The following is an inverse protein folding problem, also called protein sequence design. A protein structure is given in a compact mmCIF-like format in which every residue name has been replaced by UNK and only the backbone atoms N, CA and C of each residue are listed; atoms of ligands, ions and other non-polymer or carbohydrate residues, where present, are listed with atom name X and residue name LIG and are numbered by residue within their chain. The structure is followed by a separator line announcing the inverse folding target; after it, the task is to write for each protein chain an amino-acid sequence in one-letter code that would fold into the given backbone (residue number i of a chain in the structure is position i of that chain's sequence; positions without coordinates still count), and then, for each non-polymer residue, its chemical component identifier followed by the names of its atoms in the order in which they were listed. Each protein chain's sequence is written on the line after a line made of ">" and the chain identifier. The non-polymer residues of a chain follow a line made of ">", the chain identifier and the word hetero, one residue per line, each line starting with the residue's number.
data_IF_056155351838
#
_entry.id   IF_056155351838
#
_cell.length_a   1.000
_cell.length_b   1.000
_cell.length_c   1.000
_cell.angle_alpha   90.00
_cell.angle_beta   90.00
_cell.angle_gamma   90.00
#
_symmetry.space_group_name_H-M   'P 1'
#
loop_
_entity.id
_entity.type
_entity.pdbx_description
1 polymer ?
#
# COMPACT_ATOMS: atom_id res chain seq x y z
N UNK A 1 3.33 17.31 7.69
CA UNK A 1 4.24 16.25 8.80
C UNK A 1 3.53 14.97 8.19
N UNK A 2 4.49 13.95 8.14
CA UNK A 2 3.98 12.67 8.03
C UNK A 2 4.42 11.90 9.42
N UNK A 3 3.77 10.84 9.69
CA UNK A 3 3.76 10.05 10.89
C UNK A 3 3.67 8.72 10.89
N UNK A 4 5.14 7.61 11.43
CA UNK A 4 4.73 6.32 11.60
C UNK A 4 4.52 6.06 12.70
N UNK A 5 3.44 5.28 13.19
CA UNK A 5 3.22 4.80 14.69
C UNK A 5 2.70 3.26 14.62
N UNK A 6 3.09 2.88 15.97
CA UNK A 6 2.75 1.36 16.40
C UNK A 6 1.18 1.66 16.81
N UNK A 7 0.38 0.53 15.83
CA UNK A 7 -1.13 0.35 15.91
C UNK A 7 -2.11 0.05 16.90
N UNK A 8 -1.10 -0.65 17.94
CA UNK A 8 -1.94 -1.80 19.42
C UNK A 8 -1.38 -0.38 20.06
N UNK A 9 -0.81 0.47 20.44
CA UNK A 9 0.20 1.59 21.51
C UNK A 9 -0.22 3.19 20.96
N UNK A 10 -0.29 3.24 19.83
CA UNK A 10 -0.13 4.45 19.96
C UNK A 10 1.22 5.09 19.44
N UNK A 11 2.17 4.69 20.23
CA UNK A 11 3.54 5.01 19.98
C UNK A 11 3.85 5.81 18.57
N UNK A 12 4.13 6.92 18.83
CA UNK A 12 4.86 7.36 17.47
C UNK A 12 6.65 6.57 17.06
N UNK A 13 6.67 6.08 16.23
CA UNK A 13 7.91 5.41 16.05
C UNK A 13 8.51 6.30 15.39
N UNK A 14 8.18 6.93 14.32
CA UNK A 14 9.33 8.14 13.16
C UNK A 14 8.75 8.94 12.92
N UNK A 15 9.22 10.53 12.28
CA UNK A 15 8.35 11.23 11.82
C UNK A 15 9.24 11.96 11.17
N UNK A 16 8.77 12.23 9.82
CA UNK A 16 9.33 13.92 8.77
C UNK A 16 8.31 14.66 8.90
N UNK A 17 8.97 16.02 9.03
CA UNK A 17 8.90 17.20 8.86
C UNK A 17 8.45 17.61 7.17
N UNK A 18 7.64 17.76 6.77
CA UNK A 18 7.29 18.35 5.28
C UNK A 18 8.03 19.56 4.83
N UNK A 19 9.09 19.75 4.25
CA UNK A 19 9.86 21.09 4.31
C UNK A 19 9.28 21.86 3.06
N UNK A 20 8.74 21.00 2.12
CA UNK A 20 8.40 21.65 0.60
C UNK A 20 9.92 21.35 -0.14
N UNK A 21 11.20 20.42 0.29
CA UNK A 21 11.95 19.84 -0.39
C UNK A 21 12.21 18.47 -0.34
N UNK A 22 12.69 17.76 -0.95
CA UNK A 22 13.22 16.25 -1.32
C UNK A 22 14.08 16.06 -0.08
N UNK A 23 14.37 16.80 0.46
CA UNK A 23 16.19 16.68 0.81
C UNK A 23 16.52 15.96 2.40
N UNK A 24 14.91 15.85 2.71
CA UNK A 24 14.99 14.67 4.05
C UNK A 24 14.34 13.51 3.61
N UNK A 25 14.43 12.92 2.49
CA UNK A 25 14.10 11.62 2.03
C UNK A 25 15.20 11.03 1.14
N UNK A 26 15.16 9.45 2.03
CA UNK A 26 16.18 8.66 0.80
C UNK A 26 15.19 8.60 -0.40
N UNK A 27 15.46 9.47 -1.83
CA UNK A 27 14.45 9.07 -2.90
C UNK A 27 14.93 7.71 -3.52
N UNK A 28 14.22 6.65 -3.23
CA UNK A 28 13.48 5.75 -4.34
C UNK A 28 12.74 5.41 -5.74
N UNK A 29 13.92 5.62 -6.92
CA UNK A 29 13.41 5.99 -7.76
C UNK A 29 11.86 5.19 -8.62
N UNK A 30 11.91 3.78 -8.01
CA UNK A 30 10.84 2.62 -8.15
C UNK A 30 9.57 3.55 -7.50
N UNK A 31 9.68 3.94 -6.44
CA UNK A 31 8.32 3.47 -5.85
C UNK A 31 7.58 5.57 -5.48
N UNK A 32 8.80 6.30 -6.26
CA UNK A 32 8.50 7.84 -6.64
C UNK A 32 8.40 8.30 -5.17
N UNK A 33 8.07 9.66 -5.11
CA UNK A 33 8.06 10.45 -3.79
C UNK A 33 6.94 10.03 -3.18
N UNK A 34 5.59 9.39 -3.05
CA UNK A 34 5.04 9.22 -2.25
C UNK A 34 5.47 7.92 -1.74
N UNK A 35 6.25 6.99 -1.79
CA UNK A 35 6.80 5.52 -2.10
C UNK A 35 8.32 5.73 -0.94
N UNK A 36 9.12 6.64 -1.50
CA UNK A 36 10.27 7.34 -0.57
C UNK A 36 9.87 7.96 1.06
N UNK A 37 8.77 8.69 0.87
CA UNK A 37 8.16 8.78 2.13
C UNK A 37 8.18 7.91 3.18
N UNK A 38 7.44 6.76 2.67
CA UNK A 38 6.83 5.63 3.17
C UNK A 38 8.04 4.66 3.68
N UNK A 39 8.70 4.31 2.90
CA UNK A 39 9.95 3.60 2.82
C UNK A 39 11.27 4.42 3.83
N UNK A 40 11.33 5.73 3.25
CA UNK A 40 11.90 6.22 4.46
C UNK A 40 11.56 6.46 5.73
N UNK A 41 10.35 6.79 6.16
CA UNK A 41 9.83 5.88 7.96
C UNK A 41 10.12 4.37 8.39
N UNK A 42 10.18 3.61 7.09
CA UNK A 42 10.15 2.10 7.51
C UNK A 42 11.72 1.55 7.90
N UNK A 43 12.90 2.36 7.28
CA UNK A 43 13.52 1.66 7.26
C UNK A 43 14.61 1.11 8.46
N UNK A 44 14.25 1.79 9.52
CA UNK A 44 14.89 1.23 10.92
C UNK A 44 13.71 -0.02 11.12
N UNK A 45 12.73 -0.21 10.79
CA UNK A 45 11.67 -1.81 10.89
C UNK A 45 11.46 -2.67 10.08
N UNK A 46 12.42 -2.49 8.15
CA UNK A 46 11.94 -3.29 7.35
C UNK A 46 12.46 -4.76 8.05
N UNK A 47 12.73 -5.52 7.31
CA UNK A 47 13.11 -7.34 7.68
C UNK A 47 12.76 -7.32 9.35
N UNK A 48 11.47 -6.88 9.47
CA UNK A 48 10.84 -7.74 10.22
C UNK A 48 9.57 -8.12 10.78
N UNK A 49 8.86 -8.87 9.57
CA UNK A 49 8.13 -9.60 9.81
C UNK A 49 6.35 -8.91 9.79
N UNK A 50 6.68 -7.34 10.00
CA UNK A 50 5.74 -6.57 10.20
C UNK A 50 4.36 -6.10 8.91
N UNK A 51 3.40 -5.82 9.38
CA UNK A 51 2.28 -5.49 8.85
C UNK A 51 2.10 -3.89 8.58
N UNK A 52 2.18 -3.15 7.57
CA UNK A 52 2.44 -1.69 7.59
C UNK A 52 0.66 -1.29 6.83
N UNK A 53 0.33 -0.62 7.41
CA UNK A 53 -1.16 -0.10 6.84
C UNK A 53 -0.78 1.66 6.61
N UNK A 54 -1.28 1.94 5.62
CA UNK A 54 -0.83 3.40 5.29
C UNK A 54 -2.44 4.20 4.47
N UNK A 55 -2.09 5.19 4.24
CA UNK A 55 -3.30 5.88 3.95
C UNK A 55 -3.35 5.57 1.89
N UNK A 56 -4.33 5.64 1.37
CA UNK A 56 -4.63 5.81 0.02
C UNK A 56 -3.71 6.58 -0.85
N UNK A 57 -3.22 7.74 -0.09
CA UNK A 57 -1.94 8.41 -1.01
C UNK A 57 -0.96 7.99 -0.98
N UNK A 58 -0.61 7.26 0.02
CA UNK A 58 0.76 6.28 -0.65
C UNK A 58 0.95 5.07 -0.75
N UNK A 59 -0.05 4.10 -0.96
CA UNK A 59 -1.05 2.76 -1.32
C UNK A 59 -0.48 3.07 -3.17
N UNK A 60 0.21 2.04 -3.37
CA UNK A 60 0.49 1.69 -4.74
C UNK A 60 1.09 0.31 -5.22
N UNK A 61 0.60 -0.15 -6.39
CA UNK A 61 1.28 -1.58 -6.42
C UNK A 61 2.92 -1.80 -6.49
N UNK A 62 3.73 -1.00 -6.92
CA UNK A 62 5.23 -0.95 -7.09
C UNK A 62 6.00 -0.53 -5.18
N UNK A 63 4.95 -0.01 -4.65
CA UNK A 63 6.13 0.20 -2.97
C UNK A 63 5.53 -1.07 -2.55
N UNK A 64 4.08 -1.33 -2.62
CA UNK A 64 4.18 -2.54 -1.76
C UNK A 64 4.24 -3.91 -2.47
N UNK A 65 4.92 -4.10 -3.24
CA UNK A 65 6.05 -5.13 -3.93
C UNK A 65 7.31 -4.85 -3.62
N UNK A 66 8.04 -3.62 -3.08
CA UNK A 66 9.07 -3.39 -2.61
C UNK A 66 9.28 -3.44 -1.23
N UNK A 67 8.26 -3.38 -0.71
CA UNK A 67 8.36 -3.61 1.04
C UNK A 67 8.12 -4.89 1.02
N UNK A 68 7.58 -5.60 0.69
CA UNK A 68 7.54 -6.66 0.44
C UNK A 68 8.42 -8.15 0.15
N UNK A 69 9.45 -7.73 -0.68
CA UNK A 69 11.09 -8.49 -0.49
C UNK A 69 11.73 -7.81 0.68
N UNK A 70 11.58 -6.69 1.21
CA UNK A 70 11.83 -6.50 2.91
C UNK A 70 11.24 -6.92 4.28
N UNK A 71 10.49 -8.17 3.73
CA UNK A 71 9.77 -8.91 4.71
C UNK A 71 8.47 -7.80 5.25
N UNK A 72 7.91 -6.95 4.92
CA UNK A 72 7.13 -5.98 5.32
C UNK A 72 5.81 -6.14 4.46
N UNK A 73 4.49 -6.99 5.36
CA UNK A 73 3.41 -7.09 4.48
C UNK A 73 2.26 -5.93 4.35
N UNK A 74 1.23 -5.57 3.56
CA UNK A 74 0.72 -4.26 3.43
C UNK A 74 -0.30 -4.90 2.91
N UNK A 75 -1.53 -3.77 3.47
CA UNK A 75 -2.94 -3.77 2.96
C UNK A 75 -3.57 -2.41 2.88
N UNK A 76 -4.55 -1.99 2.11
CA UNK A 76 -5.01 -0.70 2.07
C UNK A 76 -5.81 -0.38 0.88
N UNK A 77 -7.02 0.06 0.48
CA UNK A 77 -7.41 0.97 -0.47
C UNK A 77 -6.48 2.27 -1.50
N UNK A 78 -6.69 1.61 -2.54
CA UNK A 78 -5.21 2.46 -3.64
C UNK A 78 -6.45 3.51 -4.53
N UNK A 79 -5.80 4.87 -4.90
CA UNK A 79 -6.09 5.73 -5.54
C UNK A 79 -6.14 4.94 -7.03
N UNK A 80 -7.86 5.27 -7.37
CA UNK A 80 -7.70 4.53 -8.94
C UNK A 80 -6.65 4.68 -10.42
N UNK A 81 -6.08 6.24 -10.03
CA UNK A 81 -5.51 6.68 -11.00
C UNK A 81 -3.85 6.40 -10.72
N UNK A 82 -3.61 4.99 -9.92
CA UNK A 82 -2.30 4.55 -9.57
C UNK A 82 -1.59 4.02 -10.93
N UNK A 83 -0.19 3.96 -11.25
CA UNK A 83 0.61 3.16 -12.26
C UNK A 83 0.86 1.79 -12.12
N UNK A 84 0.41 0.81 -12.48
CA UNK A 84 0.62 -0.68 -12.53
C UNK A 84 -0.95 -1.44 -11.67
N UNK A 85 -1.88 -0.75 -11.52
CA UNK A 85 -2.97 -1.19 -11.31
C UNK A 85 -3.84 -1.89 -12.66
N UNK A 86 -4.50 -3.06 -12.73
CA UNK A 86 -5.29 -3.88 -13.52
C UNK A 86 -6.25 -3.00 -14.49
N UNK A 87 -7.01 -2.98 -15.24
CA UNK A 87 -8.32 -2.22 -15.30
C UNK A 87 -9.20 -2.85 -14.82
N UNK A 88 -9.75 -1.84 -14.66
CA UNK A 88 -11.11 -2.01 -14.10
C UNK A 88 -12.40 -2.78 -14.81
N UNK A 89 -12.86 -3.81 -14.03
CA UNK A 89 -14.04 -4.76 -14.81
C UNK A 89 -15.65 -3.58 -14.48
N UNK A 90 -16.39 -3.72 -15.78
CA UNK A 90 -17.55 -3.40 -15.10
C UNK A 90 -18.05 -4.00 -14.01
N UNK A 91 -18.60 -3.56 -13.39
CA UNK A 91 -19.07 -4.22 -11.54
C UNK A 91 -20.18 -3.68 -11.21
N UNK A 92 -21.14 -3.52 -10.66
CA UNK A 92 -22.76 -3.14 -11.14
C UNK A 92 -23.60 -3.34 -9.54
N UNK A 93 -23.36 -4.76 -9.09
CA UNK A 93 -24.26 -5.15 -7.86
C UNK A 93 -23.28 -5.27 -6.61
N UNK A 94 -24.36 -4.17 -5.77
CA UNK A 94 -23.33 -4.13 -4.44
C UNK A 94 -22.98 -5.65 -3.75
N UNK A 95 -21.54 -5.69 -3.46
CA UNK A 95 -20.89 -6.90 -2.89
C UNK A 95 -20.25 -7.61 -3.89
N UNK A 96 -20.40 -7.15 -5.40
CA UNK A 96 -19.24 -7.86 -6.37
C UNK A 96 -18.49 -7.28 -6.63
N UNK A 97 -17.14 -8.31 -6.61
CA UNK A 97 -15.82 -8.08 -6.48
C UNK A 97 -15.17 -9.03 -7.42
N UNK A 98 -14.02 -8.08 -7.92
CA UNK A 98 -12.84 -8.49 -8.94
C UNK A 98 -11.68 -8.83 -8.26
N UNK A 99 -11.14 -10.26 -8.60
CA UNK A 99 -10.05 -10.31 -7.89
C UNK A 99 -9.11 -10.20 -8.80
N UNK A 100 -7.40 -9.18 -8.33
CA UNK A 100 -6.25 -10.02 -9.84
C UNK A 100 -5.46 -10.44 -8.78
N UNK A 101 -4.32 -11.02 -9.18
CA UNK A 101 -3.28 -11.09 -8.15
C UNK A 101 -2.21 -11.62 -9.07
N UNK A 102 -0.78 -10.99 -8.75
CA UNK A 102 0.30 -12.26 -9.21
C UNK A 102 0.76 -13.07 -7.70
N UNK A 103 2.01 -13.40 -7.83
CA UNK A 103 2.51 -14.33 -7.25
C UNK A 103 2.77 -14.09 -5.55
N UNK A 104 2.89 -12.15 -5.04
CA UNK A 104 2.88 -11.63 -4.09
C UNK A 104 2.01 -10.67 -3.81
N UNK A 105 1.16 -10.20 -4.89
CA UNK A 105 0.19 -8.98 -4.70
C UNK A 105 -0.97 -9.05 -4.93
N UNK A 106 -1.96 -9.31 -4.74
CA UNK A 106 -3.53 -8.76 -4.39
C UNK A 106 -4.04 -7.70 -5.11
N UNK A 107 -4.80 -7.99 -6.10
CA UNK A 107 -5.64 -6.56 -6.02
C UNK A 107 -7.39 -7.02 -5.96
N UNK A 108 -7.92 -6.36 -5.26
CA UNK A 108 -9.43 -6.23 -5.04
C UNK A 108 -9.86 -5.40 -5.76
N UNK A 109 -10.91 -5.57 -6.77
CA UNK A 109 -11.76 -4.54 -7.54
C UNK A 109 -13.64 -4.85 -6.50
N UNK A 110 -13.92 -3.83 -6.09
CA UNK A 110 -15.01 -4.55 -4.89
C UNK A 110 -16.44 -2.92 -4.99
N UNK A 111 -17.56 -3.16 -5.69
CA UNK A 111 -18.56 -2.56 -5.86
C UNK A 111 -19.56 -2.26 -4.50
N UNK A 112 -19.88 -1.19 -4.08
CA UNK A 112 -21.00 -0.39 -2.88
C UNK A 112 -21.80 0.30 -3.62
N UNK A 113 -21.42 1.79 -3.65
CA UNK A 113 -22.10 2.65 -3.94
C UNK A 113 -21.10 2.90 -5.22
N UNK A 114 -19.95 3.42 -4.92
CA UNK A 114 -18.97 3.55 -6.06
C UNK A 114 -17.56 2.02 -5.88
N UNK A 115 -17.12 1.77 -7.17
CA UNK A 115 -16.35 1.06 -7.19
C UNK A 115 -14.87 1.45 -6.66
N UNK A 116 -14.27 0.80 -5.29
CA UNK A 116 -13.19 0.94 -4.59
C UNK A 116 -12.16 -0.29 -5.51
N UNK A 117 -10.71 0.12 -5.28
CA UNK A 117 -9.69 -0.87 -5.05
C UNK A 117 -8.86 -1.13 -3.93
N UNK A 118 -8.24 -2.24 -3.84
CA UNK A 118 -7.66 -2.85 -2.61
C UNK A 118 -6.39 -3.25 -3.11
N UNK A 119 -5.31 -2.79 -2.20
CA UNK A 119 -4.25 -3.82 -2.57
C UNK A 119 -3.79 -4.51 -1.51
N UNK A 120 -3.12 -6.01 -1.58
CA UNK A 120 -2.59 -6.45 -0.58
C UNK A 120 -1.56 -7.63 -1.16
N UNK A 121 -0.61 -7.22 -0.15
CA UNK A 121 0.50 -8.65 0.06
C UNK A 121 0.34 -9.28 1.44
N UNK A 122 -0.62 -9.22 1.85
CA UNK A 122 -0.43 -10.14 3.52
C UNK A 122 -1.75 -11.41 3.19
N UNK A 123 -2.64 -11.01 2.21
CA UNK A 123 -3.52 -12.15 2.00
C UNK A 123 -3.02 -12.71 0.69
N UNK A 124 -3.98 -14.28 0.54
CA UNK A 124 -3.99 -14.64 -0.91
C UNK A 124 -5.46 -14.84 -1.56
N UNK A 125 -5.70 -14.85 -2.93
CA UNK A 125 -7.37 -15.58 -3.04
C UNK A 125 -7.90 -16.53 -2.78
N UNK A 126 -8.70 -16.39 -2.00
CA UNK A 126 -9.33 -17.14 -1.96
C UNK A 126 -9.88 -18.16 -2.95
N UNK A 127 -9.34 -19.84 -3.03
CA UNK A 127 -9.60 -20.45 -3.92
C UNK A 127 -10.92 -20.99 -3.82
N UNK A 128 -11.56 -20.43 -4.65
CA UNK A 128 -13.28 -21.14 -4.83
C UNK A 128 -13.38 -22.50 -5.40
N UNK A 129 -13.09 -23.37 -5.22
CA UNK A 129 -13.09 -24.86 -5.62
C UNK A 129 -14.98 -24.84 -5.90
#
# INVERSE_FOLDING_TARGET
>A
MFIFCDCKTGFIMDFIVYKGSKASLNYQEDTGVTGSIVTTLLEPFLNKDHSLFVDNYYSSPVLFEYIHQYKTGACRTVQKNRTGLPIYEEIDEPGEQVLYHTDNLLALQWHDKDDAMMLSTLHKPATNR
#
